data_IF_680986329747
#
_entry.id   IF_680986329747
#
_cell.length_a   1.000
_cell.length_b   1.000
_cell.length_c   1.000
_cell.angle_alpha   90.00
_cell.angle_beta   90.00
_cell.angle_gamma   90.00
#
_symmetry.space_group_name_H-M   'P 1'
#
loop_
_entity.id
_entity.type
_entity.pdbx_description
1 polymer ?
#
# COMPACT_ATOMS: atom_id res chain seq x y z
N UNK A 1 13.64 15.06 -21.45
CA UNK A 1 13.57 14.64 -20.00
C UNK A 1 12.84 13.44 -19.49
N UNK A 2 13.74 12.36 -19.32
CA UNK A 2 12.42 11.14 -18.88
C UNK A 2 12.36 11.55 -17.54
N UNK A 3 11.16 11.56 -17.06
CA UNK A 3 10.04 11.47 -16.12
C UNK A 3 10.86 10.29 -15.38
N UNK A 4 10.69 10.64 -13.85
CA UNK A 4 10.87 9.06 -12.90
C UNK A 4 8.93 8.61 -13.01
N UNK A 5 9.19 7.63 -13.16
CA UNK A 5 7.85 6.85 -12.87
C UNK A 5 8.04 5.10 -11.91
N UNK A 6 7.53 5.91 -10.63
CA UNK A 6 7.32 5.10 -9.95
C UNK A 6 6.05 4.16 -9.42
N UNK A 7 5.31 4.11 -10.31
CA UNK A 7 4.33 2.56 -10.32
C UNK A 7 4.76 1.90 -9.87
N UNK A 8 4.24 0.82 -9.02
CA UNK A 8 4.76 -0.69 -9.00
C UNK A 8 6.37 -0.27 -8.10
N UNK A 9 6.56 0.51 -7.48
CA UNK A 9 7.41 0.59 -6.51
C UNK A 9 7.12 1.22 -4.73
N UNK A 10 7.78 0.65 -4.30
CA UNK A 10 7.51 1.03 -2.91
C UNK A 10 8.26 2.08 -2.16
N UNK A 11 7.66 3.30 -1.79
CA UNK A 11 8.63 3.89 -0.97
C UNK A 11 8.62 3.71 0.41
N UNK A 12 10.27 3.74 1.37
CA UNK A 12 10.47 3.52 2.48
C UNK A 12 10.27 4.95 2.74
N UNK A 13 9.87 5.09 3.81
CA UNK A 13 10.60 6.68 4.79
C UNK A 13 11.43 6.48 5.32
N UNK A 14 12.39 7.76 4.75
CA UNK A 14 13.71 7.85 5.79
C UNK A 14 13.86 7.84 7.36
N UNK A 15 14.40 7.47 8.18
CA UNK A 15 14.06 7.07 9.53
C UNK A 15 14.38 9.03 9.97
N UNK A 16 14.87 9.98 9.54
CA UNK A 16 14.44 10.88 9.99
C UNK A 16 13.48 11.61 9.52
N UNK A 17 12.70 11.35 9.06
CA UNK A 17 11.01 11.71 8.41
C UNK A 17 10.20 11.94 9.82
N UNK A 18 10.01 13.17 9.77
CA UNK A 18 9.06 13.71 10.91
C UNK A 18 7.42 13.62 10.94
N UNK A 19 7.16 13.60 9.80
CA UNK A 19 5.98 13.18 9.12
C UNK A 19 4.99 12.46 10.49
N UNK A 20 4.39 12.48 11.14
CA UNK A 20 3.56 11.58 11.65
C UNK A 20 2.63 10.56 11.55
N UNK A 21 2.40 10.81 9.62
CA UNK A 21 1.27 9.31 9.34
C UNK A 21 2.43 8.69 8.66
N UNK A 22 4.18 9.42 8.15
CA UNK A 22 4.85 8.64 7.33
C UNK A 22 5.77 7.74 7.97
N UNK A 23 6.02 8.14 9.22
CA UNK A 23 7.39 7.85 9.40
C UNK A 23 7.46 6.15 9.52
N UNK A 24 8.48 5.67 9.49
CA UNK A 24 8.21 4.66 9.17
C UNK A 24 7.12 3.52 8.66
N UNK A 25 7.28 3.93 7.58
CA UNK A 25 6.17 3.64 6.54
C UNK A 25 6.72 2.53 5.35
N UNK A 26 5.97 1.91 4.66
CA UNK A 26 5.88 1.58 3.50
C UNK A 26 4.62 1.52 2.92
N UNK A 27 5.00 2.08 1.45
CA UNK A 27 4.03 2.94 0.67
C UNK A 27 3.97 2.20 -0.58
N UNK A 28 3.15 1.67 -1.45
CA UNK A 28 3.06 1.40 -2.28
C UNK A 28 2.50 2.17 -3.61
N UNK A 29 3.78 2.57 -4.95
CA UNK A 29 3.08 3.56 -5.36
C UNK A 29 2.09 3.09 -5.87
N UNK A 30 0.54 2.93 -6.20
CA UNK A 30 -0.67 2.63 -7.26
C UNK A 30 -0.73 4.13 -8.73
N UNK A 31 -0.16 4.98 -8.43
CA UNK A 31 -0.19 5.64 -9.67
C UNK A 31 1.00 6.70 -9.82
N UNK A 32 1.70 6.86 -11.05
CA UNK A 32 2.91 8.39 -10.79
C UNK A 32 2.73 8.68 -11.98
N UNK A 33 2.20 9.99 -12.13
CA UNK A 33 2.54 10.74 -13.75
C UNK A 33 2.30 12.10 -13.19
N UNK A 34 2.58 13.21 -14.45
CA UNK A 34 3.22 14.40 -14.25
C UNK A 34 1.96 15.11 -13.49
N UNK A 35 0.65 14.93 -12.96
CA UNK A 35 -0.55 15.17 -12.75
C UNK A 35 -0.34 14.94 -11.22
N UNK A 36 0.89 13.92 -10.57
CA UNK A 36 0.80 13.60 -9.23
C UNK A 36 1.07 11.95 -8.96
N UNK A 37 1.01 11.93 -7.71
CA UNK A 37 1.01 9.90 -7.50
C UNK A 37 0.19 10.12 -6.38
N UNK A 38 -0.43 8.96 -6.44
CA UNK A 38 -0.93 7.95 -5.51
C UNK A 38 -0.61 6.89 -5.03
N UNK A 39 -0.89 6.24 -3.30
CA UNK A 39 -0.28 5.28 -2.90
C UNK A 39 -0.85 5.08 -1.72
N UNK A 40 -0.37 3.95 -1.39
CA UNK A 40 -1.38 3.26 -0.03
C UNK A 40 0.06 2.91 0.66
N UNK A 41 -0.49 3.53 2.14
CA UNK A 41 0.76 3.24 3.37
C UNK A 41 0.21 1.20 3.79
N UNK A 42 0.93 0.50 3.28
CA UNK A 42 0.92 -1.19 3.30
C UNK A 42 1.23 -1.59 4.79
N UNK A 43 1.87 -1.25 5.58
CA UNK A 43 2.43 -1.93 6.62
C UNK A 43 1.67 -1.34 8.09
N UNK A 44 0.31 -0.40 8.03
CA UNK A 44 0.24 0.24 9.53
C UNK A 44 -1.45 -0.85 9.59
N UNK A 45 -1.30 -1.62 10.01
CA UNK A 45 -2.81 -2.15 10.72
C UNK A 45 -3.38 -1.30 11.47
N UNK A 46 -4.87 -1.12 11.62
CA UNK A 46 -5.29 -0.77 11.93
C UNK A 46 -6.08 -1.35 13.48
N UNK A 47 -6.70 -1.10 14.40
CA UNK A 47 -8.00 -1.65 15.06
C UNK A 47 -9.04 -2.12 14.77
N UNK A 48 -9.33 -2.52 13.47
CA UNK A 48 -9.84 -3.13 12.85
C UNK A 48 -10.05 -4.01 11.98
N UNK A 49 -10.70 -5.31 12.02
CA UNK A 49 -10.72 -6.43 11.01
C UNK A 49 -11.47 -6.52 9.86
N UNK A 50 -11.78 -7.46 9.21
CA UNK A 50 -12.24 -7.54 7.35
C UNK A 50 -13.74 -7.96 8.21
N UNK A 51 -14.05 -8.76 9.22
CA UNK A 51 -15.58 -8.97 9.77
C UNK A 51 -15.68 -8.13 10.50
N UNK A 52 -15.27 -7.09 11.14
CA UNK A 52 -15.97 -6.02 11.57
C UNK A 52 -16.00 -4.52 10.48
N UNK A 53 -15.38 -4.84 9.22
CA UNK A 53 -15.47 -3.70 8.01
C UNK A 53 -16.63 -3.94 7.65
N UNK A 54 -17.14 -5.05 7.27
CA UNK A 54 -18.15 -6.02 6.69
C UNK A 54 -19.66 -6.05 7.50
N UNK A 55 -19.81 -6.03 8.78
CA UNK A 55 -20.35 -5.80 9.62
C UNK A 55 -20.91 -4.20 9.31
N UNK A 56 -20.56 -3.34 9.55
CA UNK A 56 -20.43 -2.02 8.95
C UNK A 56 -20.83 -1.62 7.50
N UNK A 57 -20.76 -2.38 6.79
CA UNK A 57 -21.24 -2.24 5.33
C UNK A 57 -22.44 -3.23 4.79
N UNK A 58 -22.94 -3.64 5.90
CA UNK A 58 -24.01 -4.56 5.71
C UNK A 58 -23.70 -5.48 4.95
N UNK A 59 -22.44 -6.67 5.13
CA UNK A 59 -22.45 -7.84 3.96
C UNK A 59 -21.78 -8.77 4.81
N UNK A 60 -22.37 -9.87 4.52
CA UNK A 60 -21.83 -10.93 4.99
C UNK A 60 -20.61 -11.49 4.30
N UNK A 61 -19.40 -12.15 5.42
CA UNK A 61 -17.91 -12.45 5.04
C UNK A 61 -18.64 -14.31 4.90
N UNK A 62 -18.89 -14.68 3.62
CA UNK A 62 -18.92 -16.56 3.66
C UNK A 62 -17.35 -17.21 4.39
N UNK A 63 -16.38 -16.47 3.91
CA UNK A 63 -15.27 -17.34 4.23
C UNK A 63 -14.50 -16.80 6.09
N UNK A 64 -14.97 -17.55 6.68
CA UNK A 64 -14.54 -17.50 7.89
C UNK A 64 -13.32 -17.10 8.32
N UNK A 65 -11.94 -17.59 7.71
CA UNK A 65 -10.51 -17.39 7.72
C UNK A 65 -10.30 -16.28 7.20
N UNK A 66 -11.06 -15.41 6.34
CA UNK A 66 -10.94 -14.03 6.04
C UNK A 66 -11.01 -12.88 6.99
N UNK A 67 -12.19 -13.56 8.24
CA UNK A 67 -12.46 -12.69 9.21
C UNK A 67 -11.28 -12.01 10.19
N UNK A 68 -10.82 -12.23 10.56
CA UNK A 68 -9.19 -11.59 11.38
C UNK A 68 -8.50 -10.90 10.41
N UNK A 69 -8.51 -10.71 9.19
CA UNK A 69 -7.74 -10.52 8.36
C UNK A 69 -7.52 -8.70 9.02
N UNK A 70 -6.16 -8.12 9.07
CA UNK A 70 -6.36 -6.57 9.10
C UNK A 70 -6.88 -5.64 8.52
N UNK A 71 -7.28 -4.57 8.49
CA UNK A 71 -7.93 -3.21 7.40
C UNK A 71 -6.61 -2.32 8.33
N UNK A 72 -6.31 -1.77 7.01
CA UNK A 72 -5.02 -0.98 6.94
C UNK A 72 -4.89 0.42 7.10
N UNK A 73 -3.99 1.30 7.69
CA UNK A 73 -4.44 2.58 7.46
C UNK A 73 -3.68 3.08 6.15
N UNK A 74 -3.75 3.08 4.88
CA UNK A 74 -3.14 3.75 3.79
C UNK A 74 -3.18 4.82 3.26
N UNK A 75 -3.30 5.81 4.34
CA UNK A 75 -3.09 7.23 4.57
C UNK A 75 -4.15 7.87 4.62
N UNK A 76 -3.67 9.79 4.39
CA UNK A 76 -3.93 10.72 5.48
C UNK A 76 -5.35 11.16 4.38
N UNK A 77 -5.49 10.71 3.20
CA UNK A 77 -6.68 11.72 2.43
C UNK A 77 -8.13 10.27 2.41
N UNK A 78 -9.00 10.96 2.27
CA UNK A 78 -10.64 9.52 2.52
C UNK A 78 -10.35 8.94 3.39
N UNK A 79 -10.49 9.40 4.31
CA UNK A 79 -9.79 7.91 5.64
C UNK A 79 -10.90 7.25 5.83
N UNK A 80 -12.00 7.58 5.15
CA UNK A 80 -13.39 6.71 5.25
C UNK A 80 -14.06 5.86 4.28
N UNK A 81 -13.12 6.01 3.48
CA UNK A 81 -13.15 5.63 2.02
C UNK A 81 -12.45 4.64 1.99
N UNK A 82 -12.43 2.73 1.51
CA UNK A 82 -12.17 1.80 1.73
C UNK A 82 -11.09 1.94 0.14
N UNK A 83 -10.05 1.36 0.36
CA UNK A 83 -9.06 1.08 -1.38
C UNK A 83 -8.92 -0.28 -1.07
N UNK A 84 -8.76 -1.25 -2.39
CA UNK A 84 -8.53 -2.88 -2.22
C UNK A 84 -7.28 -2.96 -2.98
N UNK A 85 -5.97 -3.35 -2.64
CA UNK A 85 -5.13 -3.97 -3.34
C UNK A 85 -5.18 -5.04 -3.56
N UNK A 86 -5.21 -5.84 -4.82
CA UNK A 86 -5.31 -7.58 -4.99
C UNK A 86 -4.83 -7.81 -6.15
N UNK A 87 -4.74 -8.95 -6.04
CA UNK A 87 -4.35 -9.93 -7.34
C UNK A 87 -4.92 -11.25 -7.57
N UNK A 88 -5.37 -11.25 -8.51
CA UNK A 88 -5.21 -10.26 -10.00
C UNK A 88 -6.46 -9.58 -10.07
N UNK A 89 -5.52 -8.56 -11.11
CA UNK A 89 -6.63 -7.23 -11.11
C UNK A 89 -8.31 -7.12 -11.44
N UNK A 90 -8.53 -8.24 -12.46
CA UNK A 90 -9.74 -8.33 -12.15
C UNK A 90 -10.50 -6.89 -12.89
N UNK A 91 -11.86 -7.01 -13.07
CA UNK A 91 -12.61 -6.22 -13.74
C UNK A 91 -13.64 -5.47 -12.85
N UNK A 92 -13.12 -4.96 -11.74
CA UNK A 92 -14.54 -4.63 -10.90
C UNK A 92 -14.29 -3.03 -11.47
N UNK A 93 -15.59 -2.11 -10.74
CA UNK A 93 -16.65 -1.07 -11.83
C UNK A 93 -15.34 0.06 -11.58
N UNK A 94 -14.37 0.48 -10.23
CA UNK A 94 -13.56 1.08 -10.46
C UNK A 94 -12.08 0.51 -10.04
N UNK A 95 -11.78 0.65 -11.09
CA UNK A 95 -10.29 -0.44 -10.90
C UNK A 95 -9.05 0.12 -11.73
N UNK A 96 -7.99 0.34 -10.89
CA UNK A 96 -6.70 1.13 -11.61
C UNK A 96 -5.92 -0.29 -11.40
N UNK A 97 -5.49 -0.70 -12.88
CA UNK A 97 -4.28 -1.56 -13.15
C UNK A 97 -2.83 -1.23 -12.85
N UNK A 98 -2.33 -1.48 -11.65
CA UNK A 98 -1.11 -1.12 -11.19
C UNK A 98 0.02 -1.47 -11.94
N UNK A 99 0.19 -2.62 -12.16
CA UNK A 99 1.54 -3.15 -13.37
C UNK A 99 1.25 -4.41 -13.52
N UNK A 100 1.85 -4.79 -14.64
CA UNK A 100 2.00 -6.36 -14.79
C UNK A 100 3.08 -6.75 -13.71
N UNK A 101 2.88 -7.80 -12.52
CA UNK A 101 3.89 -8.25 -11.31
C UNK A 101 4.69 -9.47 -12.11
N UNK A 102 5.16 -10.02 -11.16
CA UNK A 102 5.52 -11.68 -11.44
C UNK A 102 4.36 -13.11 -11.53
N UNK A 103 3.67 -12.40 -10.83
CA UNK A 103 2.41 -13.22 -10.54
C UNK A 103 1.15 -12.66 -11.23
N UNK A 104 1.19 -11.42 -11.96
CA UNK A 104 -0.16 -10.80 -12.78
C UNK A 104 -0.27 -9.51 -12.20
N UNK A 105 -1.09 -8.88 -12.95
CA UNK A 105 -1.43 -7.69 -12.71
C UNK A 105 -1.92 -7.45 -11.45
N UNK A 106 -1.98 -6.41 -10.70
CA UNK A 106 -2.01 -5.93 -9.42
C UNK A 106 -2.93 -5.04 -9.73
N UNK A 107 -4.18 -4.72 -9.06
CA UNK A 107 -5.27 -3.99 -9.45
C UNK A 107 -5.35 -3.14 -8.10
N UNK A 108 -6.12 -1.78 -7.86
CA UNK A 108 -6.59 -1.21 -7.10
C UNK A 108 -7.85 -0.63 -7.27
N UNK A 109 -8.96 -1.21 -6.37
CA UNK A 109 -10.52 -0.85 -6.08
C UNK A 109 -10.80 -0.08 -5.25
N UNK A 110 -11.81 0.76 -5.74
CA UNK A 110 -12.24 1.87 -4.66
C UNK A 110 -14.02 1.48 -4.73
N UNK A 111 -14.27 0.76 -5.73
CA UNK A 111 -16.03 0.11 -5.57
C UNK A 111 -15.85 -0.55 -4.98
N UNK A 112 -17.80 -1.10 -4.02
CA UNK A 112 -18.13 -1.70 -3.45
C UNK A 112 -18.07 -2.79 -3.94
N UNK A 113 -18.43 -3.77 -5.43
CA UNK A 113 -18.90 -4.60 -5.74
C UNK A 113 -17.27 -6.03 -5.45
N UNK A 114 -16.16 -5.41 -5.47
CA UNK A 114 -15.26 -6.27 -4.94
C UNK A 114 -15.19 -6.56 -3.79
N UNK A 115 -15.73 -5.80 -2.54
CA UNK A 115 -15.75 -6.12 -1.81
C UNK A 115 -17.34 -7.14 -0.86
N UNK A 116 -18.22 -7.03 -2.11
CA UNK A 116 -19.58 -7.57 -2.07
C UNK A 116 -18.64 -9.15 -2.70
N UNK A 117 -17.99 -9.45 -3.53
CA UNK A 117 -17.50 -10.82 -4.00
C UNK A 117 -16.68 -11.33 -3.41
N UNK A 118 -16.13 -10.70 -2.37
CA UNK A 118 -15.23 -11.18 -1.27
C UNK A 118 -16.43 -11.95 -0.76
N UNK A 119 -17.03 -10.61 0.01
CA UNK A 119 -18.28 -11.83 0.84
C UNK A 119 -18.82 -12.88 0.43
N UNK A 120 -19.06 -13.16 -0.82
CA UNK A 120 -19.48 -14.25 -1.53
C UNK A 120 -18.82 -15.58 -1.49
N UNK A 121 -17.13 -15.14 -1.39
CA UNK A 121 -16.08 -16.39 -1.62
C UNK A 121 -15.84 -16.26 -3.18
N UNK A 122 -16.17 -14.99 -3.37
CA UNK A 122 -15.88 -14.74 -5.21
C UNK A 122 -14.97 -13.69 -5.23
N UNK A 123 -14.18 -13.63 -4.63
CA UNK A 123 -13.28 -12.49 -4.33
C UNK A 123 -11.69 -12.74 -4.72
N UNK A 124 -10.36 -11.79 -5.10
CA UNK A 124 -9.31 -11.85 -5.84
C UNK A 124 -8.60 -12.65 -4.84
N UNK A 125 -7.36 -13.58 -5.45
CA UNK A 125 -7.30 -14.73 -4.86
C UNK A 125 -6.15 -14.07 -3.49
N UNK A 126 -5.17 -12.99 -3.61
CA UNK A 126 -4.92 -12.16 -2.70
C UNK A 126 -5.66 -10.63 -2.68
N UNK A 127 -5.50 -10.22 -1.25
CA UNK A 127 -5.91 -8.94 -1.39
C UNK A 127 -5.12 -8.26 0.12
N UNK A 128 -5.62 -6.66 -0.16
CA UNK A 128 -5.07 -5.89 0.89
C UNK A 128 -6.23 -4.96 1.17
N UNK A 129 -6.82 -4.62 2.09
CA UNK A 129 -8.03 -3.78 2.47
C UNK A 129 -7.70 -2.23 3.64
N UNK A 130 -7.38 -1.40 2.82
CA UNK A 130 -7.23 0.34 3.42
C UNK A 130 -8.17 0.90 3.45
N UNK A 131 -8.26 1.94 4.57
CA UNK A 131 -8.87 3.00 4.54
C UNK A 131 -8.29 4.13 4.67
N UNK A 132 -8.34 4.58 3.20
CA UNK A 132 -7.55 6.62 3.09
C UNK A 132 -6.35 5.66 2.22
N UNK A 133 -5.76 6.67 1.60
CA UNK A 133 -4.59 6.54 0.81
C UNK A 133 -3.53 8.02 0.94
N UNK A 134 -2.54 7.70 0.57
CA UNK A 134 -1.32 8.83 0.18
C UNK A 134 -1.38 9.70 -0.85
N UNK A 135 -1.61 10.63 -1.16
CA UNK A 135 -1.28 11.84 -2.10
C UNK A 135 -0.34 12.64 -2.47
N UNK A 136 0.03 12.73 -3.57
CA UNK A 136 1.29 13.65 -3.73
C UNK A 136 0.57 14.55 -5.35
N UNK A 137 0.63 15.80 -4.64
CA UNK A 137 0.41 16.83 -6.10
C UNK A 137 1.65 16.87 -7.14
N UNK A 138 0.91 17.19 -8.35
CA UNK A 138 2.43 17.33 -9.37
C UNK A 138 3.64 18.07 -9.00
N UNK A 139 4.44 16.81 -9.24
CA UNK A 139 5.79 17.56 -9.07
C UNK A 139 6.58 17.12 -7.33
N UNK A 140 5.35 16.93 -6.36
CA UNK A 140 5.66 16.32 -4.81
C UNK A 140 6.67 15.80 -5.04
N UNK A 141 6.24 14.12 -5.28
CA UNK A 141 7.41 13.38 -5.21
C UNK A 141 8.79 13.10 -5.33
N UNK A 142 8.99 13.82 -6.45
CA UNK A 142 10.35 14.36 -7.34
C UNK A 142 11.03 15.31 -6.10
N UNK A 143 10.11 16.19 -6.07
CA UNK A 143 10.80 16.94 -4.74
C UNK A 143 11.09 16.33 -3.30
N UNK A 144 10.57 15.85 -2.57
CA UNK A 144 10.49 14.90 -1.66
C UNK A 144 11.72 13.83 -2.18
N UNK A 145 12.08 13.40 -2.53
CA UNK A 145 13.18 12.19 -3.69
C UNK A 145 14.20 12.79 -3.61
N UNK A 146 14.48 14.89 -3.74
CA UNK A 146 15.89 15.15 -4.06
C UNK A 146 16.13 15.85 -2.95
N UNK A 147 15.14 15.31 -1.57
CA UNK A 147 15.51 16.08 -0.44
C UNK A 147 15.79 14.80 0.23
N UNK A 148 15.95 13.49 -0.45
CA UNK A 148 15.81 12.23 0.56
C UNK A 148 14.99 11.54 1.56
N UNK A 149 13.96 12.46 1.19
CA UNK A 149 12.71 12.09 2.25
C UNK A 149 12.29 10.46 2.28
N UNK A 150 12.46 9.87 1.10
CA UNK A 150 12.21 8.03 0.38
C UNK A 150 13.35 7.98 0.03
N UNK A 151 13.47 6.34 0.25
CA UNK A 151 14.04 5.45 -0.70
C UNK A 151 12.89 4.62 -1.68
N UNK A 152 13.22 4.08 -2.86
CA UNK A 152 12.64 3.55 -3.74
C UNK A 152 13.13 2.19 -3.90
N UNK A 153 12.15 1.25 -4.22
CA UNK A 153 12.88 -0.20 -4.44
C UNK A 153 11.11 -1.04 -5.22
N UNK A 154 11.64 -1.48 -6.27
CA UNK A 154 10.49 -2.22 -7.25
C UNK A 154 9.85 -2.45 -6.78
N UNK A 155 8.58 -3.05 -6.42
CA UNK A 155 7.98 -3.68 -5.15
C UNK A 155 7.98 -5.38 -5.61
N UNK A 156 7.62 -6.12 -4.61
CA UNK A 156 7.42 -7.53 -4.69
C UNK A 156 6.46 -7.98 -4.34
N UNK A 157 5.24 -8.64 -5.17
CA UNK A 157 4.19 -8.78 -4.49
C UNK A 157 3.83 -9.81 -3.45
N UNK A 158 4.90 -10.77 -3.20
CA UNK A 158 5.23 -11.59 -2.41
C UNK A 158 5.08 -10.37 -0.74
N UNK A 159 6.16 -9.34 -0.59
CA UNK A 159 6.22 -8.42 -0.17
C UNK A 159 4.84 -7.60 0.41
N UNK A 160 4.44 -7.49 -0.76
CA UNK A 160 2.87 -7.12 -0.05
C UNK A 160 1.95 -7.99 0.41
N UNK A 161 1.89 -8.83 0.06
CA UNK A 161 0.17 -9.70 0.06
C UNK A 161 0.69 -10.76 1.20
N UNK A 162 2.08 -11.25 0.83
CA UNK A 162 2.72 -12.98 1.76
C UNK A 162 2.66 -12.64 3.10
N UNK A 163 3.35 -11.29 3.51
CA UNK A 163 4.07 -11.44 5.09
C UNK A 163 3.12 -10.27 5.60
N UNK A 164 3.73 -10.91 6.93
CA UNK A 164 2.75 -10.03 8.09
C UNK A 164 2.81 -8.81 7.58
N UNK A 165 2.61 -7.39 8.62
CA UNK A 165 2.06 -5.84 8.38
C UNK A 165 3.34 -5.57 8.84
N UNK A 166 4.07 -5.98 10.11
CA UNK A 166 5.75 -5.46 9.98
C UNK A 166 7.15 -6.37 9.70
N UNK A 167 6.74 -7.21 9.06
CA UNK A 167 7.89 -7.89 8.14
C UNK A 167 7.82 -7.24 6.93
N UNK A 168 7.06 -6.20 6.32
CA UNK A 168 7.03 -5.91 5.18
C UNK A 168 7.96 -5.01 4.70
N UNK A 169 8.14 -3.82 6.32
CA UNK A 169 9.40 -3.34 5.87
C UNK A 169 10.97 -3.33 5.67
N UNK A 170 11.39 -3.86 6.72
CA UNK A 170 12.35 -4.93 6.28
C UNK A 170 12.58 -5.45 5.43
N UNK A 171 11.55 -6.24 4.85
CA UNK A 171 11.68 -6.96 3.55
C UNK A 171 12.59 -6.48 2.59
N UNK A 172 11.51 -5.35 2.35
CA UNK A 172 11.93 -3.85 1.26
C UNK A 172 13.09 -3.21 1.31
N UNK A 173 13.32 -3.26 2.59
CA UNK A 173 15.07 -2.92 2.65
C UNK A 173 15.85 -3.88 2.44
N UNK A 174 15.42 -4.76 2.46
CA UNK A 174 16.44 -6.09 2.17
C UNK A 174 16.68 -5.78 0.79
N UNK A 175 15.64 -5.79 -0.01
CA UNK A 175 16.01 -5.41 -1.63
C UNK A 175 16.66 -4.75 -1.85
N UNK A 176 17.29 -3.54 -1.07
CA UNK A 176 18.07 -2.53 -1.46
C UNK A 176 19.37 -2.73 -0.27
N UNK A 177 19.65 -3.99 0.14
CA UNK A 177 21.03 -4.32 0.68
C UNK A 177 21.24 -3.52 2.06
N UNK A 178 19.42 -3.01 2.79
CA UNK A 178 19.87 -2.15 3.91
C UNK A 178 19.56 -2.74 5.42
N UNK A 179 19.88 -1.95 6.24
CA UNK A 179 19.48 -2.61 7.80
C UNK A 179 19.22 -0.89 7.96
N UNK A 180 17.75 -0.93 8.63
CA UNK A 180 17.00 0.11 9.31
C UNK A 180 17.90 0.59 10.35
N UNK A 181 17.99 -0.10 11.39
CA UNK A 181 18.80 0.10 12.71
C UNK A 181 19.88 0.98 12.00
N UNK A 182 20.42 0.56 11.02
CA UNK A 182 22.08 0.81 10.73
C UNK A 182 22.12 2.17 10.24
N UNK A 183 21.14 2.66 9.44
CA UNK A 183 20.51 3.72 9.05
C UNK A 183 20.15 4.75 9.69
N UNK A 184 19.57 4.34 11.07
CA UNK A 184 18.87 5.03 12.05
C UNK A 184 20.36 5.61 12.81
N UNK A 185 21.01 5.07 13.21
CA UNK A 185 22.60 5.37 13.48
C UNK A 185 23.34 6.29 12.83
N UNK A 186 23.77 6.21 11.14
CA UNK A 186 23.66 7.21 10.55
C UNK A 186 23.65 8.20 10.84
N UNK A 187 22.11 8.39 10.42
CA UNK A 187 21.55 9.52 10.82
C UNK A 187 21.47 10.49 11.93
N UNK A 188 21.99 9.74 13.00
CA UNK A 188 22.26 10.05 14.31
C UNK A 188 23.39 10.69 14.23
N UNK A 189 24.66 10.77 13.29
CA UNK A 189 25.72 10.91 13.56
C UNK A 189 26.01 11.79 12.60
N UNK A 190 25.03 12.46 11.78
CA UNK A 190 25.23 13.48 10.64
C UNK A 190 25.04 14.91 11.32
#
# INVERSE_FOLDING_TARGET
MSSIDLTNHFLIAMPNMADPYFSRTLTYVCEHNEQGALGIVVNRPIDMTLQALFERLSLNLKDHALADAPIYFGGPVQTDRGFVLHLPAGEWQATIKVSAGESGAIGLTTSKDILEAVGRGEGPVKMLVSLGYAGWSAGQIEHELKQNAWLTVEAKDAILFDLPADERLPAAMNLLGLDFARLADQAGHA
#
